data_IF_872793869821
#
_entry.id   IF_872793869821
#
_cell.length_a   1.000
_cell.length_b   1.000
_cell.length_c   1.000
_cell.angle_alpha   90.00
_cell.angle_beta   90.00
_cell.angle_gamma   90.00
#
_symmetry.space_group_name_H-M   'P 1'
#
loop_
_entity.id
_entity.type
_entity.pdbx_description
1 polymer ?
#
# COMPACT_ATOMS: atom_id res chain seq x y z
N UNK A 1 -12.55 17.48 8.98
CA UNK A 1 -13.14 16.61 8.77
C UNK A 1 -12.21 15.26 8.42
N UNK A 2 -11.57 14.49 9.50
CA UNK A 2 -11.22 13.36 8.79
C UNK A 2 -11.17 12.89 8.04
N UNK A 3 -10.90 12.18 7.34
CA UNK A 3 -10.96 11.20 5.76
C UNK A 3 -10.39 10.52 6.66
N UNK A 4 -11.65 9.40 7.24
CA UNK A 4 -11.23 8.08 7.81
C UNK A 4 -11.00 7.20 6.48
N UNK A 5 -9.91 7.05 6.66
CA UNK A 5 -9.13 6.01 5.09
C UNK A 5 -10.34 4.81 5.42
N UNK A 6 -10.91 4.51 3.72
CA UNK A 6 -12.14 3.69 4.14
C UNK A 6 -11.23 1.95 4.20
N UNK A 7 -10.10 1.87 4.17
CA UNK A 7 -9.43 0.45 4.58
C UNK A 7 -8.74 0.70 5.77
N UNK A 8 -9.25 1.99 6.92
CA UNK A 8 -8.94 0.92 8.32
C UNK A 8 -9.94 -0.04 8.70
N UNK A 9 -10.72 -0.40 8.01
CA UNK A 9 -11.76 -1.80 8.23
C UNK A 9 -11.09 -2.91 8.05
N UNK A 10 -9.29 -3.17 7.17
CA UNK A 10 -8.99 -4.04 6.93
C UNK A 10 -8.08 -4.90 8.17
N UNK A 11 -7.70 -4.06 9.75
CA UNK A 11 -6.90 -3.82 9.85
C UNK A 11 -8.02 -4.59 11.89
N UNK A 12 -9.16 -4.59 12.26
CA UNK A 12 -9.44 -5.32 13.42
C UNK A 12 -9.04 -5.75 14.20
N UNK A 13 -8.18 -7.14 13.24
CA UNK A 13 -7.75 -8.11 14.05
C UNK A 13 -6.02 -7.59 14.40
N UNK A 14 -5.94 -6.52 14.48
CA UNK A 14 -4.47 -5.92 14.64
C UNK A 14 -4.49 -5.29 15.24
N UNK A 15 -5.70 -4.67 15.53
CA UNK A 15 -5.81 -3.51 16.86
C UNK A 15 -5.31 -3.95 18.67
N UNK A 16 -4.46 -3.18 19.03
CA UNK A 16 -4.02 -3.75 20.27
C UNK A 16 -2.60 -4.38 20.04
N UNK A 17 -2.29 -5.30 18.93
CA UNK A 17 -1.26 -5.60 18.51
C UNK A 17 0.05 -5.15 17.92
N UNK A 18 -0.72 -4.24 16.59
CA UNK A 18 0.51 -3.51 16.15
C UNK A 18 0.48 -1.79 16.57
N UNK A 19 1.25 -1.16 16.72
CA UNK A 19 1.60 0.74 16.82
C UNK A 19 0.69 0.89 16.08
N UNK A 20 -0.45 1.56 15.73
CA UNK A 20 -1.56 2.44 14.92
C UNK A 20 -0.09 2.80 13.93
N UNK A 21 0.72 3.49 13.80
CA UNK A 21 1.67 3.66 12.87
C UNK A 21 1.97 2.80 12.03
N UNK A 22 2.14 1.54 12.38
CA UNK A 22 2.44 0.45 11.77
C UNK A 22 0.78 -0.32 11.29
N UNK A 23 0.17 0.31 11.51
CA UNK A 23 -1.09 -0.42 11.33
C UNK A 23 -1.88 0.46 9.70
N UNK A 24 -1.11 1.86 10.15
CA UNK A 24 -1.74 3.17 9.31
C UNK A 24 -0.64 2.65 8.33
N UNK A 25 0.69 2.18 7.93
CA UNK A 25 1.28 1.85 7.25
C UNK A 25 0.75 0.76 6.61
N UNK A 26 0.91 -0.40 6.94
CA UNK A 26 0.35 -1.65 6.02
C UNK A 26 -1.36 -1.19 5.69
N UNK A 27 -2.16 -0.08 6.12
CA UNK A 27 -3.23 -0.08 5.23
C UNK A 27 -2.70 0.22 3.51
N UNK A 28 -1.84 1.35 3.86
CA UNK A 28 -1.03 2.00 2.92
C UNK A 28 -1.22 0.61 1.38
N UNK A 29 -0.21 -0.40 2.20
CA UNK A 29 -0.09 -1.42 1.10
C UNK A 29 -1.49 -2.21 0.46
N UNK A 30 -1.97 -2.90 1.99
CA UNK A 30 -2.92 -3.37 1.60
C UNK A 30 -4.24 -2.98 0.89
N UNK A 31 -4.00 -1.58 0.97
CA UNK A 31 -5.31 -0.44 -0.17
C UNK A 31 -4.70 -0.61 -1.69
N UNK A 32 -3.64 -0.43 -1.96
CA UNK A 32 -3.03 -0.24 -3.17
C UNK A 32 -3.21 -1.96 -3.73
N UNK A 33 -2.49 -3.18 -3.37
CA UNK A 33 -2.90 -3.88 -3.45
C UNK A 33 -4.50 -4.46 -3.82
N UNK A 34 -5.51 -4.17 -2.84
CA UNK A 34 -6.93 -4.12 -3.23
C UNK A 34 -7.32 -3.05 -4.61
N UNK A 35 -6.22 -2.02 -4.74
CA UNK A 35 -6.73 -1.42 -6.02
C UNK A 35 -6.20 -1.99 -7.65
N UNK A 36 -4.94 -3.09 -7.27
CA UNK A 36 -4.98 -3.50 -8.33
C UNK A 36 -4.71 -4.83 -8.41
N UNK A 37 -6.16 -5.43 -7.94
CA UNK A 37 -6.71 -6.30 -7.79
C UNK A 37 -8.49 -6.38 -8.12
N UNK A 38 -8.90 -4.86 -8.82
CA UNK A 38 -9.89 -4.97 -9.35
C UNK A 38 -9.96 -5.41 -10.89
N UNK A 39 -11.00 -5.96 -11.07
CA UNK A 39 -11.75 -6.55 -12.51
C UNK A 39 -11.66 -5.26 -13.45
N UNK A 40 -11.83 -4.44 -13.03
CA UNK A 40 -11.39 -3.07 -14.10
C UNK A 40 -10.96 -1.70 -12.81
N UNK A 41 -9.70 -1.30 -13.97
CA UNK A 41 -9.03 -0.13 -13.10
C UNK A 41 -8.76 0.86 -14.15
N UNK A 42 -9.05 1.97 -13.36
CA UNK A 42 -9.36 3.45 -13.71
C UNK A 42 -8.18 4.08 -14.14
N UNK A 43 -7.79 4.98 -14.45
CA UNK A 43 -6.76 6.30 -14.39
C UNK A 43 -6.38 6.54 -12.83
N UNK A 44 -7.37 6.73 -12.27
CA UNK A 44 -7.34 7.82 -10.83
C UNK A 44 -7.07 6.20 -9.84
N UNK A 45 -7.57 5.29 -10.20
CA UNK A 45 -7.14 3.31 -9.24
C UNK A 45 -5.77 3.47 -8.89
N UNK A 46 -5.37 3.84 -10.61
CA UNK A 46 -3.81 3.41 -10.76
C UNK A 46 -3.03 4.50 -10.40
N UNK A 47 -3.45 5.33 -10.26
CA UNK A 47 -2.40 6.83 -9.90
C UNK A 47 -2.70 6.87 -8.04
N UNK A 48 -3.52 5.98 -7.95
CA UNK A 48 -3.81 6.17 -6.59
C UNK A 48 -3.33 4.78 -5.50
N UNK A 49 -3.06 3.61 -6.31
CA UNK A 49 -2.17 2.70 -5.99
C UNK A 49 -0.35 3.54 -5.91
N UNK A 50 -0.40 3.80 -6.82
CA UNK A 50 0.93 4.25 -7.36
C UNK A 50 1.47 5.08 -5.84
N UNK A 51 0.54 5.98 -5.58
CA UNK A 51 0.91 6.95 -4.69
C UNK A 51 0.77 6.44 -2.75
N UNK A 52 -0.09 5.24 -3.22
CA UNK A 52 0.18 4.69 -1.70
C UNK A 52 1.19 3.64 -1.46
N UNK A 53 1.73 3.00 -2.85
CA UNK A 53 2.53 2.25 -2.64
C UNK A 53 4.16 2.86 -2.81
N UNK A 54 4.27 4.39 -3.20
CA UNK A 54 5.52 4.83 -3.08
C UNK A 54 5.59 5.60 -1.61
N UNK A 55 4.59 6.15 -0.83
CA UNK A 55 4.32 6.49 0.61
C UNK A 55 5.00 5.36 1.26
N UNK A 56 3.82 3.84 1.41
CA UNK A 56 4.79 2.67 2.19
C UNK A 56 6.27 2.44 1.83
N UNK A 57 7.10 2.51 0.80
CA UNK A 57 7.96 2.16 0.59
C UNK A 57 8.93 3.57 0.93
N UNK A 58 8.63 4.71 0.66
CA UNK A 58 9.43 6.03 1.26
C UNK A 58 9.22 5.64 3.07
N UNK A 59 8.32 5.44 3.66
CA UNK A 59 8.14 5.08 4.90
C UNK A 59 8.80 3.94 5.88
N UNK A 60 9.38 3.10 4.55
CA UNK A 60 9.67 1.70 5.02
C UNK A 60 11.34 1.78 6.14
N UNK A 61 11.90 3.03 6.13
CA UNK A 61 13.38 2.73 6.15
C UNK A 61 12.75 3.49 7.52
N UNK A 62 12.41 5.11 7.80
CA UNK A 62 11.80 5.61 9.37
C UNK A 62 11.01 4.51 9.86
N UNK A 63 10.06 3.73 10.11
CA UNK A 63 9.51 2.51 10.75
C UNK A 63 10.23 1.47 11.11
N UNK A 64 11.04 0.95 9.95
CA UNK A 64 11.49 -0.33 10.27
C UNK A 64 12.92 -0.63 10.29
N UNK A 65 13.69 0.63 9.45
CA UNK A 65 14.90 0.41 9.57
C UNK A 65 15.44 0.23 8.61
N UNK A 66 17.10 0.86 8.24
CA UNK A 66 17.17 0.47 6.90
C UNK A 66 17.54 -1.30 6.56
N UNK A 67 17.11 -1.76 7.40
CA UNK A 67 17.70 -3.96 7.33
C UNK A 67 15.94 -3.85 6.13
N UNK A 68 15.01 -3.24 6.49
CA UNK A 68 13.73 -3.64 6.09
C UNK A 68 13.80 -3.05 4.29
N UNK A 69 14.99 -2.22 4.13
CA UNK A 69 15.19 -1.33 2.91
C UNK A 69 14.91 -2.70 1.41
N UNK A 70 14.78 -3.68 1.55
CA UNK A 70 14.43 -4.55 1.31
C UNK A 70 14.30 -4.59 -0.98
N UNK A 71 15.11 -5.69 -1.42
CA UNK A 71 14.35 -5.39 -2.77
C UNK A 71 13.13 -5.68 -3.14
N UNK A 72 12.32 -7.08 -2.73
CA UNK A 72 11.15 -6.89 -2.36
C UNK A 72 10.03 -6.03 -2.51
N UNK A 73 10.63 -5.24 -1.05
CA UNK A 73 10.19 -3.60 -0.76
C UNK A 73 10.35 -2.50 -1.77
N UNK A 74 11.63 -2.34 -2.88
CA UNK A 74 11.69 -1.57 -3.84
C UNK A 74 10.97 -1.76 -4.93
N UNK A 75 10.85 -3.68 -5.26
CA UNK A 75 9.37 -3.75 -5.99
C UNK A 75 8.33 -3.23 -6.26
N UNK A 76 7.83 -3.48 -5.38
CA UNK A 76 6.08 -3.13 -4.87
C UNK A 76 6.02 -1.51 -5.68
N UNK A 77 7.13 -0.47 -6.33
CA UNK A 77 7.03 0.60 -7.16
C UNK A 77 6.70 0.46 -8.64
N UNK A 78 6.91 -0.88 -8.69
CA UNK A 78 6.81 -1.43 -10.13
C UNK A 78 5.26 -2.26 -10.30
N UNK A 79 5.08 -2.17 -9.64
CA UNK A 79 3.36 -3.12 -9.81
C UNK A 79 2.45 -2.55 -10.55
N UNK A 80 2.19 -1.10 -10.26
CA UNK A 80 1.19 -0.40 -11.05
C UNK A 80 1.50 -0.26 -12.45
N UNK A 81 3.49 -0.31 -12.68
CA UNK A 81 3.66 -0.30 -14.16
C UNK A 81 3.91 -1.89 -14.61
N UNK A 82 3.72 -3.10 -14.31
CA UNK A 82 3.18 -4.56 -14.52
C UNK A 82 1.70 -4.16 -14.89
N UNK A 83 0.85 -4.07 -13.75
CA UNK A 83 -0.81 -3.80 -14.15
C UNK A 83 -1.07 -3.26 -15.21
N UNK A 84 -1.04 -1.97 -15.91
CA UNK A 84 -0.75 -1.32 -16.45
C UNK A 84 -0.40 -1.84 -17.90
N UNK A 85 0.18 -3.33 -18.30
CA UNK A 85 1.36 -3.68 -19.13
C UNK A 85 0.48 -5.12 -19.11
N UNK A 86 0.31 -5.81 -18.22
CA UNK A 86 -0.19 -7.17 -18.58
C UNK A 86 -1.58 -7.27 -17.95
N UNK A 87 -2.45 -6.30 -17.46
CA UNK A 87 -3.90 -6.58 -16.93
C UNK A 87 -3.48 -6.55 -15.15
N UNK A 88 -5.23 -6.10 -14.24
CA UNK A 88 -4.95 -6.16 -13.00
C UNK A 88 -4.02 -7.93 -12.75
N UNK A 89 -4.02 -7.84 -11.30
CA UNK A 89 -3.06 -8.08 -10.42
C UNK A 89 -3.56 -10.16 -10.23
#
# INVERSE_FOLDING_TARGET
MEMVDPFLGYTPCLDGILADICQNHLCLRVGAVHILLKDSITRCDMRNAMNKLSEFVLQMEDLYGKGAMTFNVHQLLHLPKSVAKLGPL
#
